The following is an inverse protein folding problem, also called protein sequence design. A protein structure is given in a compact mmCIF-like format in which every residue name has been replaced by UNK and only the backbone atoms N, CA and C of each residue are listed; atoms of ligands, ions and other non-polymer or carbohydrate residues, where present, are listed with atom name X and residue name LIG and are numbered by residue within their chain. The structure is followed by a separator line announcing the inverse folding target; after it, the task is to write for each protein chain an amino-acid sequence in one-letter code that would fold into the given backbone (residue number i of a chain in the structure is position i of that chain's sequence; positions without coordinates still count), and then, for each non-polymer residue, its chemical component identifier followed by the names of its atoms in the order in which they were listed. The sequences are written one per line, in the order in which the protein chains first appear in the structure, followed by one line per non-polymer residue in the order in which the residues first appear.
data_IF_578712611910
#
_entry.id   IF_578712611910
#
_cell.length_a   1.000
_cell.length_b   1.000
_cell.length_c   1.000
_cell.angle_alpha   90.00
_cell.angle_beta   90.00
_cell.angle_gamma   90.00
#
_symmetry.space_group_name_H-M   'P 1'
#
loop_
_entity.id
_entity.type
_entity.pdbx_description
1 polymer ?
#
# COMPACT_ATOMS: atom_id res chain seq x y z
N UNK A 1 -17.29 -22.93 -10.36
CA UNK A 1 -17.54 -21.34 -10.56
C UNK A 1 -16.47 -20.82 -10.03
N UNK A 2 -15.58 -20.75 -10.29
CA UNK A 2 -14.42 -19.86 -9.63
C UNK A 2 -14.77 -18.72 -8.87
N UNK A 3 -14.34 -17.95 -7.76
CA UNK A 3 -14.69 -16.70 -7.87
C UNK A 3 -14.10 -15.62 -8.47
N UNK A 4 -14.72 -14.51 -9.43
CA UNK A 4 -13.52 -13.42 -9.77
C UNK A 4 -13.89 -12.27 -8.96
N UNK A 5 -12.43 -11.48 -9.09
CA UNK A 5 -12.18 -10.40 -8.15
C UNK A 5 -11.34 -9.80 -9.36
N UNK A 6 -11.74 -8.36 -8.71
CA UNK A 6 -11.02 -7.14 -9.68
C UNK A 6 -9.19 -6.95 -9.16
N UNK A 7 -8.75 -6.73 -9.86
CA UNK A 7 -7.22 -6.68 -9.91
C UNK A 7 -6.99 -5.74 -9.35
N UNK A 8 -6.12 -5.97 -8.08
CA UNK A 8 -6.02 -4.45 -6.91
C UNK A 8 -4.17 -4.00 -7.59
N UNK A 9 -5.03 -2.72 -7.34
CA UNK A 9 -3.84 -2.15 -8.15
C UNK A 9 -2.50 -1.88 -7.80
N UNK A 10 -2.62 -1.58 -6.30
CA UNK A 10 -1.36 -2.00 -5.15
C UNK A 10 -0.72 -3.68 -5.02
N UNK A 11 -0.81 -4.16 -6.26
CA UNK A 11 -0.60 -5.58 -5.65
C UNK A 11 0.84 -5.80 -5.73
N UNK A 12 0.96 -6.43 -4.84
CA UNK A 12 2.64 -6.85 -4.81
C UNK A 12 3.20 -7.89 -5.28
N UNK A 13 2.70 -8.52 -6.14
CA UNK A 13 2.54 -9.43 -7.46
C UNK A 13 2.37 -8.97 -8.70
N UNK A 14 0.70 -8.46 -9.05
CA UNK A 14 0.44 -8.50 -10.15
C UNK A 14 0.32 -6.87 -10.86
N UNK A 15 0.82 -6.01 -9.73
CA UNK A 15 0.67 -4.47 -9.99
C UNK A 15 1.49 -3.85 -11.10
N UNK A 16 0.92 -2.80 -11.96
CA UNK A 16 1.82 -2.42 -12.94
C UNK A 16 3.11 -1.67 -11.89
N UNK A 17 3.34 -1.50 -10.87
CA UNK A 17 4.44 -1.00 -10.40
C UNK A 17 5.53 -2.06 -10.40
N UNK A 18 5.05 -2.72 -9.37
CA UNK A 18 5.79 -4.60 -9.35
C UNK A 18 6.57 -4.69 -10.48
N UNK A 19 5.57 -5.10 -11.60
CA UNK A 19 5.93 -5.42 -12.44
C UNK A 19 6.80 -4.37 -13.38
N UNK A 20 6.86 -3.41 -13.11
CA UNK A 20 7.95 -2.25 -14.08
C UNK A 20 9.39 -2.50 -13.48
N UNK A 21 8.97 -2.37 -11.94
CA UNK A 21 10.18 -2.49 -11.05
C UNK A 21 11.24 -4.16 -11.64
N UNK A 22 10.29 -5.03 -11.52
CA UNK A 22 10.96 -6.58 -11.91
C UNK A 22 11.16 -6.23 -13.71
N UNK A 23 10.50 -5.50 -14.60
CA UNK A 23 11.40 -5.03 -15.91
C UNK A 23 12.49 -4.54 -16.13
N UNK A 24 12.89 -3.32 -15.07
CA UNK A 24 13.73 -2.84 -14.97
C UNK A 24 15.11 -3.22 -14.33
N UNK A 25 14.39 -3.89 -13.31
CA UNK A 25 15.71 -4.20 -12.49
C UNK A 25 16.03 -5.90 -12.87
N UNK A 26 15.24 -6.68 -13.20
CA UNK A 26 15.03 -8.26 -13.37
C UNK A 26 15.36 -8.95 -12.03
N UNK A 27 16.72 -9.78 -12.44
CA UNK A 27 16.94 -10.64 -10.69
C UNK A 27 17.66 -9.70 -9.84
N UNK A 28 17.92 -8.23 -9.82
CA UNK A 28 18.25 -7.63 -8.64
C UNK A 28 16.71 -7.38 -8.21
N UNK A 29 15.75 -7.03 -8.74
CA UNK A 29 14.74 -7.22 -8.08
C UNK A 29 14.51 -7.72 -7.36
N UNK A 30 14.28 -9.47 -7.58
CA UNK A 30 13.98 -10.26 -7.18
C UNK A 30 15.36 -10.38 -5.64
N UNK A 31 16.59 -10.27 -5.98
CA UNK A 31 17.20 -10.56 -4.47
C UNK A 31 17.08 -9.15 -3.59
N UNK A 32 16.73 -8.20 -3.95
CA UNK A 32 16.22 -6.94 -3.07
C UNK A 32 14.77 -7.46 -2.01
N UNK A 33 13.26 -8.34 -3.23
CA UNK A 33 12.86 -8.60 -2.53
C UNK A 33 12.17 -9.51 -1.93
N UNK A 34 13.62 -10.79 -2.03
CA UNK A 34 13.50 -11.80 -1.26
C UNK A 34 14.57 -11.91 0.01
N UNK A 35 14.87 -10.38 0.27
CA UNK A 35 16.02 -10.37 1.62
C UNK A 35 14.87 -9.25 2.43
N UNK A 36 14.45 -8.81 1.47
CA UNK A 36 13.27 -7.27 2.22
C UNK A 36 12.02 -7.53 1.89
N UNK A 37 11.23 -8.01 2.73
CA UNK A 37 9.71 -8.11 2.62
C UNK A 37 9.02 -6.37 2.52
N UNK A 38 9.70 -5.61 3.11
CA UNK A 38 9.58 -3.79 3.24
C UNK A 38 9.55 -3.06 1.91
N UNK A 39 10.12 -4.18 0.89
CA UNK A 39 10.75 -3.62 -0.22
C UNK A 39 9.60 -3.85 -1.36
N UNK A 40 8.57 -5.09 -1.50
CA UNK A 40 7.69 -5.07 -1.97
C UNK A 40 6.26 -3.50 -1.42
N UNK A 41 6.43 -3.29 -0.40
CA UNK A 41 5.24 -2.64 0.47
C UNK A 41 5.08 -1.31 -0.17
N UNK A 42 6.72 -0.78 0.07
CA UNK A 42 7.17 0.44 -0.90
C UNK A 42 6.90 0.48 -2.13
N UNK A 43 7.26 -0.64 -3.33
CA UNK A 43 7.26 -0.58 -5.06
C UNK A 43 5.97 -0.91 -4.75
N UNK A 44 4.98 -1.16 -4.08
CA UNK A 44 3.48 -1.43 -4.78
C UNK A 44 2.49 -0.28 -4.14
N UNK A 45 3.05 0.75 -3.08
CA UNK A 45 2.81 1.98 -2.73
C UNK A 45 1.95 1.30 -1.16
N UNK A 46 1.72 0.01 -1.33
CA UNK A 46 1.08 -0.76 0.30
C UNK A 46 1.20 0.25 1.62
N UNK A 47 2.77 0.63 1.87
CA UNK A 47 3.43 1.72 2.75
C UNK A 47 2.24 2.89 2.99
N UNK A 48 2.22 3.58 1.36
CA UNK A 48 1.26 4.82 1.90
C UNK A 48 -0.27 4.34 2.20
N UNK A 49 -0.61 3.50 1.63
CA UNK A 49 -1.82 3.12 2.14
C UNK A 49 -2.36 2.85 3.46
N UNK A 50 -1.56 2.18 3.97
CA UNK A 50 -1.51 1.95 5.45
C UNK A 50 -1.98 3.67 5.89
N UNK A 51 -0.08 3.52 5.93
CA UNK A 51 -0.60 5.02 6.19
C UNK A 51 -1.20 5.86 6.41
N UNK A 52 -2.05 6.22 5.04
CA UNK A 52 -3.38 7.40 5.07
C UNK A 52 -4.66 6.36 5.99
N UNK A 53 -4.61 4.94 5.89
CA UNK A 53 -5.68 4.53 6.73
C UNK A 53 -5.37 4.47 8.27
N UNK A 54 -4.13 4.75 8.78
CA UNK A 54 -3.68 5.04 10.10
C UNK A 54 -4.34 6.61 10.52
N UNK A 55 -3.75 7.60 9.56
CA UNK A 55 -3.81 8.97 9.98
C UNK A 55 -5.55 9.42 9.89
N UNK A 56 -6.46 8.31 9.07
CA UNK A 56 -8.02 8.45 9.15
C UNK A 56 -8.79 8.07 10.35
N UNK A 57 -7.73 6.43 10.84
CA UNK A 57 -8.55 6.08 11.94
C UNK A 57 -8.29 7.40 13.06
N UNK A 58 -6.62 7.82 13.65
CA UNK A 58 -6.80 8.88 14.14
C UNK A 58 -7.78 10.18 13.89
N UNK A 59 -8.13 10.85 12.81
CA UNK A 59 -8.95 11.52 12.93
C UNK A 59 -10.32 11.55 13.05
N UNK A 60 -10.86 10.10 12.79
CA UNK A 60 -12.29 9.61 13.85
C UNK A 60 -12.56 9.82 15.14
N UNK A 61 -10.95 9.58 15.81
CA UNK A 61 -11.02 10.08 17.91
C UNK A 61 -11.10 11.32 17.50
N UNK A 62 -11.25 12.50 16.73
CA UNK A 62 -10.96 13.88 17.34
C UNK A 62 -12.27 14.87 17.35
N UNK A 63 -13.55 13.88 17.69
CA UNK A 63 -14.42 14.64 17.54
C UNK A 63 -14.77 15.47 19.20
N UNK A 64 -13.53 16.11 19.47
CA UNK A 64 -14.18 17.09 20.57
C UNK A 64 -14.17 18.45 20.09
N UNK A 65 -15.29 18.51 19.00
CA UNK A 65 -15.67 20.36 18.81
C UNK A 65 -16.16 20.74 19.72
N UNK A 66 -15.37 21.84 20.56
CA UNK A 66 -15.94 22.51 21.48
C UNK A 66 -16.60 23.79 20.72
N UNK A 67 -17.74 23.68 20.85
CA UNK A 67 -18.99 24.18 20.33
C UNK A 67 -18.67 25.39 21.48
N UNK A 68 -18.53 26.57 20.62
CA UNK A 68 -18.55 27.79 21.03
C UNK A 68 -20.14 28.11 22.17
N UNK A 69 -19.57 27.94 23.31
CA UNK A 69 -20.77 28.76 24.21
C UNK A 69 -20.95 30.28 24.37
N UNK A 70 -21.21 30.80 23.91
CA UNK A 70 -22.05 32.27 24.06
C UNK A 70 -22.38 32.54 25.46
#
# INVERSE_FOLDING_TARGET
MTPAVKRFERCVACGTAVQAAYRTDDFQFLLKVFNSPIHLELVSGLDQLQATATEMDLREFDDNESVSSI
#
